data_IF_274376887198
#
_entry.id   IF_274376887198
#
_cell.length_a   1.000
_cell.length_b   1.000
_cell.length_c   1.000
_cell.angle_alpha   90.00
_cell.angle_beta   90.00
_cell.angle_gamma   90.00
#
_symmetry.space_group_name_H-M   'P 1'
#
loop_
_entity.id
_entity.type
_entity.pdbx_description
1 polymer ?
#
# COMPACT_ATOMS: atom_id res chain seq x y z
N UNK A 1 -27.82 7.15 48.60
CA UNK A 1 -27.12 6.25 47.86
C UNK A 1 -27.50 5.62 46.62
N UNK A 2 -28.46 5.77 46.12
CA UNK A 2 -29.27 5.27 45.15
C UNK A 2 -29.11 5.40 43.57
N UNK A 3 -28.08 6.18 42.98
CA UNK A 3 -28.02 7.26 41.69
C UNK A 3 -26.49 7.08 41.02
N UNK A 4 -25.74 6.55 42.41
CA UNK A 4 -24.04 6.70 41.75
C UNK A 4 -23.50 5.17 40.75
N UNK A 5 -24.50 4.71 40.40
CA UNK A 5 -23.92 3.63 39.66
C UNK A 5 -24.36 3.54 38.39
N UNK A 6 -25.04 4.45 38.06
CA UNK A 6 -25.64 4.68 36.78
C UNK A 6 -24.42 5.68 35.98
N UNK A 7 -23.91 6.64 36.34
CA UNK A 7 -22.70 7.61 35.91
C UNK A 7 -21.44 6.65 35.80
N UNK A 8 -21.23 5.68 36.02
CA UNK A 8 -19.51 5.23 35.72
C UNK A 8 -19.91 4.63 34.67
N UNK A 9 -20.89 3.44 34.36
CA UNK A 9 -21.09 2.83 33.02
C UNK A 9 -21.41 3.84 32.18
N UNK A 10 -21.43 5.04 32.04
CA UNK A 10 -21.91 5.87 30.78
C UNK A 10 -20.40 6.50 30.13
N UNK A 11 -19.08 6.30 31.30
CA UNK A 11 -17.74 7.00 30.58
C UNK A 11 -17.22 5.95 30.35
N UNK A 12 -17.51 4.34 30.89
CA UNK A 12 -17.05 3.35 30.26
C UNK A 12 -17.04 3.16 28.66
N UNK A 13 -18.33 2.88 28.21
CA UNK A 13 -18.27 3.16 27.24
C UNK A 13 -18.24 4.05 26.38
N UNK A 14 -17.78 5.17 26.46
CA UNK A 14 -17.42 6.49 25.97
C UNK A 14 -15.51 6.43 25.07
N UNK A 15 -15.25 5.82 25.99
CA UNK A 15 -13.53 5.08 25.62
C UNK A 15 -13.59 4.01 24.63
N UNK A 16 -14.74 3.31 24.76
CA UNK A 16 -14.37 2.71 23.14
C UNK A 16 -14.72 2.63 22.24
N UNK A 17 -15.47 4.04 21.75
CA UNK A 17 -15.66 4.65 20.50
C UNK A 17 -14.38 5.73 20.22
N UNK A 18 -12.79 5.46 20.50
CA UNK A 18 -12.24 5.89 20.11
C UNK A 18 -11.71 5.07 18.35
N UNK A 19 -12.53 5.61 17.53
CA UNK A 19 -12.50 4.91 16.16
C UNK A 19 -10.95 4.91 15.85
N UNK A 20 -10.42 3.27 15.02
CA UNK A 20 -9.61 3.04 14.06
C UNK A 20 -10.00 4.21 13.34
N UNK A 21 -9.06 5.21 13.09
CA UNK A 21 -9.25 5.92 12.23
C UNK A 21 -8.04 5.15 11.26
N UNK A 22 -8.67 4.41 10.14
CA UNK A 22 -7.98 4.07 9.39
C UNK A 22 -7.16 5.28 7.95
N UNK A 23 -6.11 5.23 8.31
CA UNK A 23 -5.31 6.29 7.66
C UNK A 23 -6.00 6.08 5.97
N UNK A 24 -6.24 6.60 5.56
CA UNK A 24 -7.29 6.48 3.96
C UNK A 24 -5.65 6.95 3.13
N UNK A 25 -5.84 5.75 2.13
CA UNK A 25 -4.88 5.87 1.09
C UNK A 25 -5.37 6.50 0.39
N UNK A 26 -4.37 6.99 -0.72
CA UNK A 26 -4.46 8.28 -2.06
C UNK A 26 -4.48 7.24 -2.96
N UNK A 27 -5.47 6.90 -3.68
CA UNK A 27 -5.76 6.24 -5.22
C UNK A 27 -4.83 7.34 -6.11
N UNK A 28 -3.92 6.78 -6.95
CA UNK A 28 -2.82 6.83 -7.74
C UNK A 28 -3.59 6.15 -9.41
N UNK A 29 -3.84 7.25 -10.31
CA UNK A 29 -4.36 6.47 -11.43
C UNK A 29 -3.50 6.95 -12.64
N UNK A 30 -2.97 5.85 -13.56
CA UNK A 30 -2.10 5.55 -14.53
C UNK A 30 -3.03 4.80 -16.05
N UNK A 31 -2.80 5.24 -17.08
CA UNK A 31 -3.11 4.63 -18.20
C UNK A 31 -2.06 3.42 -18.10
N UNK A 32 -2.35 2.04 -18.25
CA UNK A 32 -1.90 0.60 -18.08
C UNK A 32 -2.67 -0.56 -19.27
N UNK A 33 -2.07 -1.33 -20.48
CA UNK A 33 -3.18 -1.86 -20.91
C UNK A 33 -3.93 -0.96 -22.00
N UNK A 34 -5.18 -1.45 -22.16
CA UNK A 34 -6.05 -0.62 -23.02
C UNK A 34 -7.08 -0.27 -21.39
N UNK A 35 -6.70 0.54 -20.48
CA UNK A 35 -7.53 1.07 -19.78
C UNK A 35 -6.74 1.94 -18.52
N UNK A 36 -7.26 2.16 -17.33
CA UNK A 36 -6.56 3.09 -16.58
C UNK A 36 -6.49 1.89 -15.19
N UNK A 37 -5.25 2.17 -15.04
CA UNK A 37 -4.48 0.89 -13.46
C UNK A 37 -4.76 2.19 -12.50
N UNK A 38 -5.96 2.11 -11.48
CA UNK A 38 -5.70 2.67 -10.00
C UNK A 38 -5.23 1.93 -8.57
N UNK A 39 -4.16 2.52 -8.20
CA UNK A 39 -3.62 1.73 -7.06
C UNK A 39 -3.74 2.80 -5.89
N UNK A 40 -3.98 1.48 -5.05
CA UNK A 40 -4.20 2.35 -3.58
C UNK A 40 -3.15 1.21 -2.63
N UNK A 41 -2.36 2.07 -1.98
CA UNK A 41 -1.08 1.56 -1.34
C UNK A 41 -1.11 1.40 0.22
N UNK A 42 -1.13 0.66 1.23
CA UNK A 42 -1.13 0.83 2.57
C UNK A 42 0.51 -0.14 3.05
N UNK A 43 0.75 0.43 3.54
CA UNK A 43 2.12 0.00 4.46
C UNK A 43 2.21 -0.12 6.18
N UNK A 44 2.13 -1.35 6.64
CA UNK A 44 1.45 -1.83 7.97
C UNK A 44 0.20 -1.42 8.52
N UNK A 45 -0.66 -1.28 7.40
CA UNK A 45 -2.15 -0.66 7.79
C UNK A 45 -2.22 0.72 7.21
N UNK A 46 -1.32 1.30 7.31
CA UNK A 46 -1.11 2.44 7.27
C UNK A 46 -1.40 2.77 5.81
N UNK A 47 -2.47 3.71 5.21
CA UNK A 47 -2.35 4.03 3.93
C UNK A 47 -1.45 4.87 3.77
N UNK A 48 -0.99 4.99 2.39
CA UNK A 48 0.05 5.96 1.66
C UNK A 48 -0.50 7.41 1.35
N UNK A 49 -0.02 8.61 1.99
CA UNK A 49 -0.24 9.69 0.57
C UNK A 49 0.76 10.41 0.08
N UNK A 50 0.72 10.67 -1.11
CA UNK A 50 1.85 11.37 -1.77
C UNK A 50 2.37 12.58 -1.06
N UNK A 51 0.94 13.32 -0.29
CA UNK A 51 0.82 14.57 0.18
C UNK A 51 1.56 14.55 1.53
N UNK A 52 1.08 13.38 2.29
CA UNK A 52 1.62 13.19 3.99
C UNK A 52 2.51 11.67 3.62
N UNK A 53 3.99 12.24 4.23
CA UNK A 53 4.33 10.80 3.73
C UNK A 53 4.64 9.94 5.55
N UNK A 54 4.80 8.87 5.14
CA UNK A 54 5.06 8.01 6.41
C UNK A 54 6.11 7.41 7.29
N UNK A 55 6.63 8.15 8.35
CA UNK A 55 7.86 7.47 8.44
C UNK A 55 7.75 5.93 8.93
N UNK A 56 8.81 5.57 8.90
CA UNK A 56 9.07 4.17 8.62
C UNK A 56 10.02 3.90 10.55
N UNK A 57 9.62 3.47 11.32
CA UNK A 57 10.55 2.32 12.25
C UNK A 57 12.25 2.08 11.97
N UNK A 58 13.04 1.34 12.06
CA UNK A 58 14.16 0.62 12.14
C UNK A 58 13.76 -0.88 11.97
N UNK A 59 13.18 -1.20 12.78
CA UNK A 59 13.09 -2.42 12.83
C UNK A 59 11.62 -3.13 12.45
N UNK A 60 11.22 -2.00 11.79
CA UNK A 60 9.98 -2.82 10.56
C UNK A 60 10.10 -3.45 9.65
N UNK A 61 9.32 -5.38 9.76
CA UNK A 61 8.88 -5.45 8.10
C UNK A 61 7.87 -4.31 7.68
N UNK A 62 7.95 -4.57 6.48
CA UNK A 62 7.02 -4.16 5.76
C UNK A 62 6.37 -4.67 5.15
N UNK A 63 5.02 -4.90 5.34
CA UNK A 63 3.59 -5.39 5.25
C UNK A 63 3.18 -4.63 4.26
N UNK A 64 3.16 -4.46 2.91
CA UNK A 64 2.62 -3.61 1.76
C UNK A 64 1.17 -4.41 1.24
N UNK A 65 -0.03 -3.63 1.09
CA UNK A 65 -0.78 -3.92 0.63
C UNK A 65 -0.80 -3.11 -0.77
N UNK A 66 -1.21 -3.42 -1.60
CA UNK A 66 -1.56 -3.01 -2.99
C UNK A 66 -2.68 -3.16 -3.50
N UNK A 67 -3.78 -2.11 -3.71
CA UNK A 67 -4.86 -3.03 -4.18
C UNK A 67 -4.68 -2.09 -5.24
N UNK A 68 -5.07 -3.01 -6.51
CA UNK A 68 -5.31 -2.36 -7.70
C UNK A 68 -6.81 -2.54 -8.60
N UNK A 69 -7.31 -1.44 -8.95
CA UNK A 69 -8.75 -1.80 -9.56
C UNK A 69 -8.11 -1.36 -11.52
N UNK A 70 -8.41 -1.73 -12.02
CA UNK A 70 -8.26 -1.67 -13.10
C UNK A 70 -9.78 -1.11 -14.07
N UNK A 71 -10.00 0.39 -14.53
CA UNK A 71 -10.81 0.77 -15.37
C UNK A 71 -10.99 0.72 -16.61
N UNK A 72 -11.83 0.76 -17.48
CA UNK A 72 -12.35 1.00 -18.85
C UNK A 72 -13.13 0.51 -19.31
N UNK A 73 -13.96 0.86 -20.82
CA UNK A 73 -14.76 -0.33 -21.77
C UNK A 73 -14.90 -1.32 -21.62
N UNK A 74 -15.74 -2.08 -22.07
CA UNK A 74 -15.48 -3.48 -22.59
C UNK A 74 -14.81 -4.80 -21.39
N UNK A 75 -15.07 -6.06 -21.77
CA UNK A 75 -14.73 -6.83 -20.95
C UNK A 75 -13.34 -7.00 -21.13
N UNK A 76 -12.18 -6.23 -20.93
CA UNK A 76 -10.57 -6.18 -21.38
C UNK A 76 -9.88 -6.94 -20.35
N UNK A 77 -9.19 -7.85 -20.41
CA UNK A 77 -8.32 -8.54 -19.29
C UNK A 77 -6.81 -8.31 -20.03
N UNK A 78 -6.03 -7.77 -18.84
CA UNK A 78 -4.75 -7.50 -19.10
C UNK A 78 -3.98 -8.75 -18.42
N UNK A 79 -3.58 -9.36 -19.35
CA UNK A 79 -2.68 -11.26 -19.29
C UNK A 79 -1.38 -11.13 -18.62
N UNK A 80 -0.59 -11.89 -17.73
CA UNK A 80 0.14 -11.70 -17.03
C UNK A 80 0.90 -10.65 -16.18
N UNK A 81 -0.08 -10.49 -15.59
CA UNK A 81 0.64 -9.05 -14.72
C UNK A 81 1.29 -9.22 -13.56
N UNK A 82 2.15 -8.76 -13.27
CA UNK A 82 3.29 -8.67 -12.11
C UNK A 82 3.27 -7.63 -11.34
N UNK A 83 2.89 -7.51 -9.88
CA UNK A 83 3.01 -6.53 -9.14
C UNK A 83 4.71 -6.26 -8.46
N UNK A 84 5.84 -5.71 -8.85
CA UNK A 84 6.58 -5.52 -7.86
C UNK A 84 6.68 -4.36 -6.89
N UNK A 85 6.96 -4.30 -5.66
CA UNK A 85 7.40 -3.32 -4.44
C UNK A 85 8.95 -3.29 -4.64
N UNK A 86 9.39 -1.71 -4.67
CA UNK A 86 10.79 -1.94 -3.83
C UNK A 86 10.95 -0.42 -3.50
N UNK A 87 11.77 -0.62 -2.56
CA UNK A 87 12.16 0.39 -1.53
C UNK A 87 13.65 1.24 -2.20
N UNK A 88 13.15 2.30 -2.45
CA UNK A 88 14.00 3.10 -2.83
C UNK A 88 14.77 4.41 -1.99
N UNK A 89 16.11 4.77 -2.01
CA UNK A 89 16.60 5.55 -0.97
C UNK A 89 17.61 4.96 -0.01
N UNK A 90 17.47 3.80 -0.42
CA UNK A 90 18.14 2.60 0.01
C UNK A 90 19.58 2.08 -0.90
N UNK A 91 20.51 2.84 -1.61
CA UNK A 91 20.89 2.07 -2.94
C UNK A 91 22.23 2.12 -2.28
N UNK A 92 22.93 1.73 -1.77
CA UNK A 92 24.37 1.84 -0.78
C UNK A 92 25.00 0.85 -2.35
N UNK A 93 24.38 -0.25 -2.58
CA UNK A 93 24.70 -1.24 -4.35
C UNK A 93 23.45 -2.10 -4.98
N UNK A 94 23.34 -2.32 -6.19
CA UNK A 94 22.54 -2.90 -6.84
C UNK A 94 22.19 -4.36 -6.12
N UNK A 95 23.36 -4.82 -5.27
CA UNK A 95 22.82 -5.87 -4.69
C UNK A 95 22.17 -5.92 -3.09
N UNK A 96 21.68 -5.04 -2.56
CA UNK A 96 21.24 -4.42 -1.70
C UNK A 96 19.67 -3.87 -1.78
N UNK A 97 19.16 -4.37 -3.06
CA UNK A 97 17.69 -3.52 -3.46
C UNK A 97 16.58 -4.87 -2.15
N UNK A 98 16.12 -3.96 -1.76
CA UNK A 98 15.06 -4.23 -1.10
C UNK A 98 13.56 -4.34 -2.03
N UNK A 99 13.10 -5.17 -2.09
CA UNK A 99 11.96 -5.51 -3.06
C UNK A 99 11.45 -6.58 -2.70
N UNK A 100 9.99 -6.74 -2.91
CA UNK A 100 9.00 -8.01 -3.15
C UNK A 100 8.39 -7.83 -4.66
N UNK A 101 7.96 -9.39 -4.88
CA UNK A 101 6.89 -9.42 -6.14
C UNK A 101 5.62 -10.92 -5.89
N UNK A 102 5.00 -10.57 -7.13
CA UNK A 102 3.43 -11.37 -7.19
C UNK A 102 4.41 -12.27 -8.13
N UNK A 103 3.70 -13.46 -7.70
CA UNK A 103 2.85 -14.13 -8.95
C UNK A 103 2.17 -13.06 -10.37
N UNK A 104 2.76 -13.98 -11.69
CA UNK A 104 1.85 -13.38 -12.27
C UNK A 104 0.41 -14.05 -12.74
N UNK A 105 -0.48 -13.00 -12.95
CA UNK A 105 -2.00 -12.65 -12.61
C UNK A 105 -2.66 -12.49 -13.63
N UNK A 106 -4.23 -12.36 -14.16
CA UNK A 106 -4.80 -11.79 -15.25
C UNK A 106 -5.87 -10.88 -14.26
N UNK A 107 -5.57 -9.57 -15.20
CA UNK A 107 -6.11 -8.38 -14.27
C UNK A 107 -7.61 -7.74 -15.01
N UNK A 108 -9.08 -8.03 -14.80
CA UNK A 108 -10.14 -7.85 -15.58
C UNK A 108 -10.32 -6.70 -15.38
N UNK A 109 -10.98 -5.79 -16.36
CA UNK A 109 -11.41 -4.40 -15.43
C UNK A 109 -12.73 -4.66 -14.71
N UNK A 110 -13.18 -3.59 -14.24
CA UNK A 110 -13.91 -3.50 -13.61
C UNK A 110 -13.81 -4.67 -11.59
N UNK A 111 -13.20 -5.43 -12.18
CA UNK A 111 -12.40 -5.94 -10.86
C UNK A 111 -11.11 -5.67 -9.86
N UNK A 112 -11.33 -5.91 -8.39
CA UNK A 112 -10.27 -5.04 -7.60
C UNK A 112 -9.37 -6.64 -7.43
N UNK A 113 -8.69 -6.07 -7.26
CA UNK A 113 -7.40 -7.12 -6.51
C UNK A 113 -6.19 -6.58 -5.78
N UNK A 114 -6.30 -7.29 -4.52
CA UNK A 114 -5.29 -6.92 -3.20
C UNK A 114 -3.86 -7.69 -3.28
N UNK A 115 -3.25 -7.42 -3.31
CA UNK A 115 -1.42 -8.41 -3.11
C UNK A 115 -0.80 -7.55 -1.89
N UNK A 116 -0.78 -8.60 -1.40
CA UNK A 116 0.13 -8.22 -0.11
C UNK A 116 1.45 -8.52 -0.24
N UNK A 117 2.79 -8.04 -0.28
CA UNK A 117 3.85 -8.11 -0.62
C UNK A 117 4.70 -7.76 0.96
N UNK A 118 5.95 -8.22 1.36
CA UNK A 118 6.48 -8.40 2.61
C UNK A 118 8.10 -8.14 1.99
N UNK A 119 8.80 -7.08 2.53
CA UNK A 119 10.08 -6.77 2.19
C UNK A 119 10.62 -6.31 3.77
N UNK A 120 11.63 -7.33 4.22
CA UNK A 120 12.63 -7.47 5.01
C UNK A 120 13.16 -5.95 5.51
N UNK A 121 13.18 -4.78 5.82
CA UNK A 121 14.42 -3.76 5.99
C UNK A 121 15.53 -4.15 6.55
N UNK A 122 16.66 -3.95 6.27
CA UNK A 122 17.68 -4.28 6.93
C UNK A 122 18.38 -3.80 8.10
N UNK A 123 19.08 -4.05 8.71
CA UNK A 123 19.66 -3.43 10.42
C UNK A 123 20.10 -2.38 10.41
N UNK A 124 20.45 -1.87 9.27
CA UNK A 124 21.32 -0.99 8.99
C UNK A 124 20.68 -0.07 7.75
N UNK A 125 19.58 0.88 8.55
CA UNK A 125 19.08 2.13 8.02
C UNK A 125 19.79 3.06 7.95
N UNK A 126 20.01 3.74 7.07
CA UNK A 126 19.92 5.54 7.45
C UNK A 126 18.66 6.41 8.04
N UNK A 127 18.74 7.26 8.68
CA UNK A 127 17.82 8.63 8.77
C UNK A 127 17.83 9.42 7.58
N UNK A 128 16.97 9.42 6.50
CA UNK A 128 16.32 9.96 5.51
C UNK A 128 15.30 9.59 4.95
N UNK A 129 15.23 10.62 3.85
CA UNK A 129 13.96 10.18 2.89
C UNK A 129 13.95 9.14 1.76
N UNK A 130 12.55 8.29 1.84
CA UNK A 130 12.68 6.69 1.41
C UNK A 130 11.05 7.05 0.37
N UNK A 131 11.24 5.94 -0.13
CA UNK A 131 10.11 6.12 -1.48
C UNK A 131 10.07 4.32 -1.43
N UNK A 132 8.84 4.32 -1.43
CA UNK A 132 8.38 2.69 -2.33
C UNK A 132 8.18 3.21 -3.54
N UNK A 133 8.13 2.54 -4.38
CA UNK A 133 8.08 2.28 -6.03
C UNK A 133 7.20 0.95 -5.88
N UNK A 134 6.11 1.04 -6.69
CA UNK A 134 5.35 0.27 -7.24
C UNK A 134 5.00 -0.04 -8.55
N UNK A 135 5.64 -1.12 -9.19
CA UNK A 135 5.67 -1.59 -11.01
C UNK A 135 4.60 -2.53 -10.88
N UNK A 136 3.88 -1.89 -11.72
CA UNK A 136 2.97 -2.89 -12.45
C UNK A 136 3.53 -3.36 -13.45
N UNK A 137 3.73 -4.70 -13.94
CA UNK A 137 4.49 -5.04 -15.59
C UNK A 137 3.56 -6.33 -16.21
N UNK A 138 3.37 -6.16 -17.12
CA UNK A 138 2.72 -7.04 -18.31
C UNK A 138 3.93 -7.16 -19.62
N UNK A 139 3.30 -8.08 -20.66
CA UNK A 139 3.56 -8.20 -21.99
C UNK A 139 4.21 -7.17 -22.70
N UNK A 140 2.95 -6.30 -22.87
CA UNK A 140 2.69 -5.70 -23.40
C UNK A 140 2.99 -3.87 -22.84
N UNK A 141 3.00 -3.42 -21.50
CA UNK A 141 3.22 -2.30 -20.96
C UNK A 141 3.45 -2.53 -19.77
N UNK A 142 3.99 -1.46 -18.86
CA UNK A 142 5.02 -1.48 -17.36
C UNK A 142 4.52 0.17 -17.29
N UNK A 143 3.90 0.32 -15.60
CA UNK A 143 3.41 1.23 -15.45
C UNK A 143 3.93 1.07 -13.75
N UNK A 144 4.67 2.33 -13.84
CA UNK A 144 5.63 2.79 -12.64
C UNK A 144 4.99 3.98 -11.51
N UNK A 145 4.46 3.44 -10.32
CA UNK A 145 3.98 4.54 -9.05
C UNK A 145 5.14 4.57 -7.95
N UNK A 146 5.02 6.02 -7.29
CA UNK A 146 5.88 6.42 -6.59
C UNK A 146 5.48 6.59 -5.09
N UNK A 147 5.65 6.41 -4.05
CA UNK A 147 4.65 7.13 -3.10
C UNK A 147 5.98 7.49 -1.89
N UNK A 148 6.00 8.55 -1.44
CA UNK A 148 7.11 8.59 -0.62
C UNK A 148 6.79 8.10 0.75
N UNK A 149 7.66 7.40 1.41
CA UNK A 149 7.80 7.23 2.81
C UNK A 149 8.68 8.20 3.90
#
# INVERSE_FOLDING_TARGET
MKYMKGLLVLVLVSILACGLVKATSYPVTESFGAGQATIEVEVNNVGLDPANPKNLEKTDELDVLVTLRLEGFGNITVEDVQIEVELKGYDLSDKDKVNDETDAFNVKVGQVYDKRLSMELPARFDQGKYSLKVRLDSPIDDQTFTFPL
#
